data_IF_979382167036
#
_entry.id   IF_979382167036
#
_cell.length_a   1.000
_cell.length_b   1.000
_cell.length_c   1.000
_cell.angle_alpha   90.00
_cell.angle_beta   90.00
_cell.angle_gamma   90.00
#
_symmetry.space_group_name_H-M   'P 1'
#
loop_
_entity.id
_entity.type
_entity.pdbx_description
1 polymer ?
#
# COMPACT_ATOMS: atom_id res chain seq x y z
N UNK A 1 -25.26 9.56 -22.11
CA UNK A 1 -25.23 8.78 -23.71
C UNK A 1 -23.74 9.13 -23.89
N UNK A 2 -22.86 8.62 -24.12
CA UNK A 2 -21.43 8.96 -24.68
C UNK A 2 -21.64 8.20 -25.74
N UNK A 3 -21.72 8.43 -27.30
CA UNK A 3 -21.26 8.25 -28.66
C UNK A 3 -20.23 7.81 -28.80
N UNK A 4 -19.93 6.36 -28.42
CA UNK A 4 -18.21 6.28 -29.04
C UNK A 4 -19.04 5.90 -30.58
N UNK A 5 -17.98 6.41 -31.03
CA UNK A 5 -18.53 6.77 -32.82
C UNK A 5 -17.08 6.05 -33.80
N UNK A 6 -17.53 4.72 -34.09
CA UNK A 6 -16.45 4.19 -34.18
C UNK A 6 -16.48 4.16 -36.08
N UNK A 7 -16.12 4.91 -36.71
CA UNK A 7 -16.30 4.77 -38.22
C UNK A 7 -14.66 3.84 -38.38
N UNK A 8 -15.44 2.91 -38.52
CA UNK A 8 -14.65 1.55 -39.46
C UNK A 8 -14.10 2.07 -41.03
N UNK A 9 -13.02 2.03 -41.24
CA UNK A 9 -12.37 1.55 -42.05
C UNK A 9 -10.97 0.78 -41.69
N UNK A 10 -11.28 -0.58 -42.22
CA UNK A 10 -10.12 -1.59 -41.34
C UNK A 10 -10.45 -1.87 -40.14
N UNK A 11 -10.75 -3.63 -40.50
CA UNK A 11 -10.79 -4.71 -39.21
C UNK A 11 -9.87 -4.47 -37.84
N UNK A 12 -10.41 -3.65 -36.91
CA UNK A 12 -10.28 -4.34 -35.96
C UNK A 12 -11.52 -3.42 -34.53
N UNK A 13 -12.20 -4.10 -34.58
CA UNK A 13 -13.20 -3.90 -33.76
C UNK A 13 -12.64 -3.42 -32.47
N UNK A 14 -12.82 -2.29 -31.49
CA UNK A 14 -12.71 -2.02 -30.54
C UNK A 14 -14.03 -2.52 -29.78
N UNK A 15 -13.70 -3.35 -28.65
CA UNK A 15 -15.31 -3.57 -27.28
C UNK A 15 -15.29 -3.04 -26.68
N UNK A 16 -15.85 -1.89 -25.76
CA UNK A 16 -15.90 -1.69 -24.84
C UNK A 16 -17.01 -2.37 -24.04
N UNK A 17 -16.20 -2.35 -22.61
CA UNK A 17 -17.12 -3.10 -21.85
C UNK A 17 -17.20 -2.11 -20.42
N UNK A 18 -18.47 -1.62 -20.01
CA UNK A 18 -18.60 -1.21 -18.67
C UNK A 18 -18.11 -2.56 -17.58
N UNK A 19 -17.73 -2.20 -16.47
CA UNK A 19 -17.35 -3.30 -15.34
C UNK A 19 -19.04 -3.17 -14.22
N UNK A 20 -19.30 -2.51 -14.46
CA UNK A 20 -20.72 -2.18 -13.69
C UNK A 20 -20.03 -1.36 -12.28
N UNK A 21 -18.81 -0.87 -12.46
CA UNK A 21 -18.21 -0.15 -11.00
C UNK A 21 -17.78 1.38 -11.88
N UNK A 22 -18.50 1.99 -13.05
CA UNK A 22 -17.95 2.86 -13.36
C UNK A 22 -16.59 3.48 -14.17
N UNK A 23 -16.01 2.03 -14.61
CA UNK A 23 -14.69 1.93 -15.23
C UNK A 23 -14.86 1.48 -16.75
N UNK A 24 -14.20 2.12 -17.76
CA UNK A 24 -14.47 1.66 -18.99
C UNK A 24 -12.71 1.03 -19.28
N UNK A 25 -12.89 -0.65 -19.88
CA UNK A 25 -11.74 -1.10 -20.46
C UNK A 25 -11.78 -0.88 -22.18
N UNK A 26 -10.68 -0.64 -22.35
CA UNK A 26 -10.09 -1.04 -23.86
C UNK A 26 -9.42 -1.97 -24.51
N UNK A 27 -10.26 -2.76 -25.03
CA UNK A 27 -9.69 -3.93 -25.59
C UNK A 27 -9.10 -3.64 -26.87
N UNK A 28 -7.90 -4.61 -26.83
CA UNK A 28 -7.51 -5.23 -28.64
C UNK A 28 -7.37 -6.28 -28.15
N UNK A 29 -8.01 -7.23 -29.38
CA UNK A 29 -7.80 -8.53 -29.44
C UNK A 29 -7.88 -9.59 -28.37
N UNK A 30 -8.89 -8.87 -27.46
CA UNK A 30 -9.50 -9.70 -26.45
C UNK A 30 -8.37 -9.05 -25.09
N UNK A 31 -7.00 -7.75 -25.16
CA UNK A 31 -6.13 -7.85 -24.35
C UNK A 31 -7.03 -6.88 -23.79
N UNK A 32 -6.56 -6.35 -22.70
CA UNK A 32 -7.17 -4.93 -22.16
C UNK A 32 -6.09 -3.95 -22.11
N UNK A 33 -6.15 -2.74 -22.94
CA UNK A 33 -4.81 -1.94 -23.28
C UNK A 33 -5.21 -0.88 -22.09
N UNK A 34 -6.03 -0.27 -21.48
CA UNK A 34 -6.42 0.05 -20.41
C UNK A 34 -7.99 0.31 -19.79
N UNK A 35 -7.63 0.80 -18.32
CA UNK A 35 -8.98 0.98 -17.56
C UNK A 35 -9.03 2.46 -17.44
N UNK A 36 -9.97 3.12 -17.77
CA UNK A 36 -10.60 4.67 -18.06
C UNK A 36 -11.41 4.45 -16.84
N UNK A 37 -11.30 5.46 -15.69
CA UNK A 37 -12.35 5.51 -14.82
C UNK A 37 -11.72 5.23 -13.31
N UNK A 38 -12.39 4.88 -12.45
CA UNK A 38 -11.92 4.64 -10.89
C UNK A 38 -11.00 3.79 -10.74
N UNK A 39 -9.25 4.25 -10.86
CA UNK A 39 -7.97 3.19 -10.85
C UNK A 39 -8.28 3.24 -9.66
N UNK A 40 -8.32 2.26 -8.81
CA UNK A 40 -7.93 1.74 -7.42
C UNK A 40 -6.63 2.52 -6.84
N UNK A 41 -6.81 3.71 -5.67
CA UNK A 41 -5.67 3.93 -4.84
C UNK A 41 -5.92 4.35 -3.67
N UNK A 42 -5.13 4.15 -2.40
CA UNK A 42 -5.12 4.54 -1.41
C UNK A 42 -4.59 5.21 -0.87
N UNK A 43 -4.47 5.88 0.50
CA UNK A 43 -2.91 6.38 1.21
C UNK A 43 -3.95 6.70 2.51
N UNK A 44 -3.11 5.87 3.85
CA UNK A 44 -3.26 6.08 5.16
C UNK A 44 -2.15 5.78 5.65
N UNK A 45 -1.86 6.69 7.13
CA UNK A 45 -1.45 6.44 8.01
C UNK A 45 -1.95 6.35 9.61
N UNK A 46 -0.49 6.36 10.26
CA UNK A 46 -1.09 5.98 12.02
C UNK A 46 -1.55 7.36 12.64
N UNK A 47 -2.45 7.50 13.30
CA UNK A 47 -2.80 8.83 13.63
C UNK A 47 -2.39 8.76 14.86
N UNK A 48 -1.71 7.94 15.55
CA UNK A 48 -1.39 8.11 17.18
C UNK A 48 -0.10 7.30 17.02
N UNK A 49 0.55 7.39 18.02
CA UNK A 49 1.60 6.36 19.00
C UNK A 49 1.52 4.88 19.23
N UNK A 50 2.51 3.81 18.50
CA UNK A 50 2.13 3.01 18.75
C UNK A 50 3.42 2.15 19.49
N UNK A 51 3.37 1.86 20.44
CA UNK A 51 4.29 1.24 21.61
C UNK A 51 4.65 -0.78 20.74
N UNK A 52 6.00 -1.02 20.35
CA UNK A 52 5.65 -1.75 20.36
C UNK A 52 7.39 -2.50 21.09
N UNK A 53 7.39 -3.64 20.72
CA UNK A 53 8.56 -4.65 21.51
C UNK A 53 9.78 -4.83 20.78
N UNK A 54 10.59 -4.48 21.30
CA UNK A 54 11.45 -4.52 20.77
C UNK A 54 12.25 -6.37 19.90
N UNK A 55 12.69 -6.80 18.94
CA UNK A 55 13.13 -7.56 18.44
C UNK A 55 12.13 -8.18 17.77
N UNK A 56 10.28 -7.68 17.99
CA UNK A 56 9.28 -8.40 17.26
C UNK A 56 9.16 -7.67 15.95
N UNK A 57 9.21 -8.73 14.74
CA UNK A 57 7.68 -8.06 13.74
C UNK A 57 6.23 -7.52 14.37
N UNK A 58 5.93 -6.51 13.64
CA UNK A 58 4.95 -5.76 14.67
C UNK A 58 4.12 -4.93 13.81
N UNK A 59 3.20 -5.54 13.27
CA UNK A 59 2.19 -4.61 12.14
C UNK A 59 2.01 -3.43 12.81
N UNK A 60 1.68 -2.40 11.78
CA UNK A 60 1.69 -0.92 11.51
C UNK A 60 0.10 -0.53 11.52
N UNK A 61 -0.32 -0.44 12.93
CA UNK A 61 -1.88 -0.19 12.87
C UNK A 61 -2.59 1.36 12.25
N UNK A 62 -2.28 1.31 11.16
CA UNK A 62 -2.83 2.33 10.16
C UNK A 62 -4.27 2.67 10.18
N UNK A 63 -4.71 3.34 11.07
CA UNK A 63 -6.21 3.71 11.09
C UNK A 63 -6.77 4.73 10.79
N UNK A 64 -5.99 5.92 10.09
CA UNK A 64 -6.25 7.17 9.61
C UNK A 64 -6.17 7.19 7.95
N UNK A 65 -7.62 7.00 7.49
CA UNK A 65 -7.50 7.42 5.94
C UNK A 65 -7.40 8.28 5.25
N UNK A 66 -7.01 8.54 4.21
CA UNK A 66 -6.75 10.16 3.66
C UNK A 66 -7.79 9.91 2.65
N UNK A 67 -7.52 8.98 1.74
CA UNK A 67 -8.45 8.35 0.99
C UNK A 67 -8.32 7.04 0.54
N UNK A 68 -9.49 6.57 -0.01
CA UNK A 68 -9.09 5.04 -0.87
C UNK A 68 -10.62 4.89 -1.89
N UNK A 69 -10.33 5.17 -3.10
CA UNK A 69 -10.96 5.18 -4.07
C UNK A 69 -12.19 4.61 -4.25
N UNK A 70 -11.81 2.88 -3.31
CA UNK A 70 -12.57 1.59 -4.03
C UNK A 70 -13.10 1.25 -2.39
N UNK A 71 -12.63 1.42 -1.65
CA UNK A 71 -12.76 1.17 -0.14
C UNK A 71 -12.05 -0.22 0.06
N UNK A 72 -11.22 -0.42 -0.21
CA UNK A 72 -10.37 -1.47 -0.06
C UNK A 72 -9.45 -1.54 1.40
N UNK A 73 -9.41 -0.44 1.70
CA UNK A 73 -8.29 -0.45 2.82
C UNK A 73 -9.33 -0.77 4.26
N UNK A 74 -9.26 -1.91 5.36
CA UNK A 74 -9.69 -1.99 6.51
C UNK A 74 -8.63 -0.97 7.13
N UNK A 75 -9.04 0.08 8.26
CA UNK A 75 -8.54 1.04 9.14
C UNK A 75 -8.87 0.88 10.02
N UNK A 76 -9.84 -0.29 10.67
CA UNK A 76 -10.59 -0.68 11.75
C UNK A 76 -10.06 -1.98 12.41
N UNK A 77 -10.15 -2.65 11.70
CA UNK A 77 -9.68 -4.28 12.72
C UNK A 77 -8.75 -4.85 11.74
N UNK A 78 -8.42 -4.70 10.44
CA UNK A 78 -7.14 -5.98 9.99
C UNK A 78 -6.07 -4.75 9.65
N UNK A 79 -6.61 -3.79 9.53
CA UNK A 79 -5.05 -2.56 8.86
C UNK A 79 -4.53 -2.35 7.46
N UNK A 80 -5.37 -3.77 6.99
CA UNK A 80 -4.78 -4.03 5.58
C UNK A 80 -5.25 -3.58 4.57
N UNK A 81 -5.13 -3.41 2.81
CA UNK A 81 -5.23 -2.82 1.46
C UNK A 81 -5.71 -4.65 1.10
N UNK A 82 -6.87 -4.41 0.54
CA UNK A 82 -7.56 -5.89 -0.09
C UNK A 82 -7.93 -5.51 -1.41
N UNK A 83 -7.68 -5.31 -2.32
CA UNK A 83 -7.54 -5.18 -3.49
C UNK A 83 -9.02 -5.30 -4.47
N UNK A 84 -10.21 -5.09 -5.12
CA UNK A 84 -11.14 -5.71 -5.61
C UNK A 84 -10.62 -5.71 -6.97
N UNK A 85 -9.48 -5.20 -8.07
CA UNK A 85 -9.42 -5.49 -9.33
C UNK A 85 -8.05 -6.14 -8.93
N UNK A 86 -7.98 -7.21 -10.06
CA UNK A 86 -6.52 -7.79 -10.14
C UNK A 86 -5.32 -7.25 -10.65
N UNK A 87 -4.15 -7.21 -10.64
CA UNK A 87 -3.54 -6.88 -11.10
C UNK A 87 -2.05 -6.49 -10.60
N UNK A 88 -1.25 -5.62 -11.02
CA UNK A 88 0.29 -4.70 -10.27
C UNK A 88 -0.53 -4.03 -9.59
N UNK A 89 -0.10 -3.75 -8.31
CA UNK A 89 0.17 -2.16 -7.51
C UNK A 89 1.80 -1.88 -7.67
N UNK A 90 1.81 -0.62 -7.37
CA UNK A 90 2.51 0.18 -6.79
C UNK A 90 2.32 0.19 -5.04
N UNK A 91 3.42 -0.22 -4.20
CA UNK A 91 2.80 -0.07 -2.33
C UNK A 91 4.21 0.80 -2.28
N UNK A 92 3.85 1.87 -1.68
CA UNK A 92 4.49 2.17 -0.95
C UNK A 92 4.53 2.32 0.89
N UNK A 93 5.68 2.05 1.29
CA UNK A 93 5.70 2.48 3.32
C UNK A 93 6.04 3.01 3.91
N UNK A 94 6.44 3.74 4.79
CA UNK A 94 7.22 4.91 5.67
C UNK A 94 6.87 4.42 7.21
N UNK A 95 7.76 3.87 8.08
CA UNK A 95 7.72 3.50 9.34
C UNK A 95 8.69 4.54 9.83
N UNK A 96 8.00 5.73 10.33
CA UNK A 96 8.92 6.75 11.48
C UNK A 96 8.95 5.80 12.98
N UNK A 97 9.87 6.09 13.50
CA UNK A 97 10.30 5.50 14.55
C UNK A 97 10.50 6.65 15.94
N UNK A 98 9.69 6.45 16.68
CA UNK A 98 10.05 7.46 17.83
C UNK A 98 10.72 7.00 18.69
N UNK A 99 12.23 6.86 19.23
CA UNK A 99 12.74 6.29 19.99
C UNK A 99 14.27 6.57 20.68
N UNK A 100 14.39 6.54 21.82
CA UNK A 100 15.78 6.99 22.31
C UNK A 100 16.59 5.69 22.24
N UNK A 101 16.53 5.21 21.20
CA UNK A 101 17.42 4.29 20.64
C UNK A 101 18.93 3.78 20.86
N UNK A 102 19.79 3.18 21.56
CA UNK A 102 20.73 2.97 21.68
C UNK A 102 21.21 1.94 20.65
N UNK A 103 22.28 2.41 19.96
CA UNK A 103 22.88 0.54 18.93
C UNK A 103 21.60 0.21 18.23
N UNK A 104 20.67 0.76 17.82
CA UNK A 104 19.43 -0.09 17.70
C UNK A 104 19.04 0.19 16.12
N UNK A 105 18.16 -0.83 15.24
CA UNK A 105 17.90 -0.49 14.25
C UNK A 105 16.18 -0.95 13.73
N UNK A 106 15.99 -0.59 12.67
CA UNK A 106 14.46 -0.12 12.10
C UNK A 106 14.63 -0.44 10.79
N UNK A 107 13.25 -1.23 10.48
CA UNK A 107 12.96 -1.73 9.13
C UNK A 107 11.53 -1.99 9.16
N UNK A 108 11.25 -1.53 8.03
CA UNK A 108 9.83 -1.74 7.42
C UNK A 108 9.86 -2.49 6.34
N UNK A 109 8.65 -3.43 6.17
CA UNK A 109 8.70 -4.41 5.45
C UNK A 109 7.10 -4.33 4.91
N UNK A 110 6.96 -4.48 3.87
CA UNK A 110 5.46 -5.41 3.29
C UNK A 110 5.34 -6.86 3.74
N UNK A 111 4.11 -7.16 4.27
CA UNK A 111 3.49 -8.20 4.64
C UNK A 111 2.45 -8.72 3.46
N UNK A 112 2.73 -9.99 2.59
CA UNK A 112 1.49 -9.77 1.77
C UNK A 112 0.95 -11.77 2.15
N UNK A 113 -0.51 -11.64 2.33
CA UNK A 113 -0.81 -12.80 3.33
C UNK A 113 -0.50 -12.77 4.19
N UNK A 114 -0.03 -12.48 5.09
CA UNK A 114 0.38 -13.40 6.25
C UNK A 114 1.84 -13.18 6.09
N UNK A 115 2.64 -13.20 5.14
CA UNK A 115 4.06 -13.86 5.17
C UNK A 115 5.07 -12.37 4.89
N UNK A 116 5.96 -12.63 5.07
CA UNK A 116 6.86 -11.18 4.90
C UNK A 116 7.19 -11.52 3.52
N UNK A 117 7.11 -10.32 2.60
CA UNK A 117 7.10 -10.23 1.26
C UNK A 117 8.22 -9.48 0.57
N UNK A 118 8.32 -8.23 1.29
CA UNK A 118 9.46 -7.09 1.07
C UNK A 118 9.88 -6.24 2.11
N UNK A 119 11.23 -6.52 2.04
CA UNK A 119 12.20 -5.83 3.06
C UNK A 119 12.18 -4.49 2.12
N UNK A 120 12.32 -3.12 3.53
CA UNK A 120 12.79 -1.81 2.79
C UNK A 120 14.27 -1.52 3.37
N UNK A 121 14.61 -0.37 3.62
CA UNK A 121 16.21 0.02 4.08
C UNK A 121 16.03 -0.47 5.65
N UNK A 122 17.60 -0.80 5.84
CA UNK A 122 17.54 -1.16 7.19
C UNK A 122 18.23 0.38 7.63
N UNK A 123 17.60 0.86 8.45
CA UNK A 123 17.86 2.10 9.37
C UNK A 123 18.47 2.03 10.78
N UNK A 124 20.03 2.17 10.77
CA UNK A 124 20.83 2.06 12.03
C UNK A 124 20.96 3.32 12.69
N UNK A 125 20.74 3.03 13.99
CA UNK A 125 21.52 4.38 14.85
C UNK A 125 22.21 4.20 16.03
N UNK A 126 23.53 5.55 16.27
CA UNK A 126 24.76 4.48 16.71
C UNK A 126 24.32 5.33 18.43
N UNK A 127 23.45 6.40 18.58
CA UNK A 127 22.84 7.55 19.47
C UNK A 127 21.53 7.11 19.89
N UNK A 128 21.43 7.88 20.95
CA UNK A 128 19.87 8.02 21.34
C UNK A 128 19.15 9.36 20.84
N UNK A 129 18.00 9.63 20.54
CA UNK A 129 17.02 10.82 20.29
C UNK A 129 16.94 11.60 19.05
N UNK A 130 17.36 10.46 18.27
CA UNK A 130 17.17 11.07 16.66
C UNK A 130 15.63 10.01 16.35
N UNK A 131 14.68 10.84 15.05
CA UNK A 131 13.92 10.00 14.29
C UNK A 131 14.36 9.16 13.39
N UNK A 132 14.25 7.90 13.44
CA UNK A 132 14.32 7.28 11.96
C UNK A 132 13.01 6.40 11.32
N UNK A 133 13.52 7.11 10.15
CA UNK A 133 12.79 7.05 8.61
C UNK A 133 12.87 5.54 8.18
N UNK A 134 11.99 4.19 8.12
CA UNK A 134 12.51 3.14 7.29
C UNK A 134 11.67 2.94 6.36
N UNK A 135 11.66 3.00 5.11
CA UNK A 135 11.18 3.35 3.51
C UNK A 135 11.00 2.03 3.04
N UNK A 136 10.14 1.15 2.58
CA UNK A 136 10.13 0.19 1.64
C UNK A 136 8.96 0.77 0.49
N UNK A 137 9.24 0.10 -0.78
CA UNK A 137 8.59 0.63 -2.32
C UNK A 137 8.67 -0.46 -2.92
N UNK A 138 7.64 -1.22 -3.67
CA UNK A 138 7.57 -2.67 -4.48
C UNK A 138 6.30 -2.23 -5.58
N UNK A 139 6.50 -3.01 -6.29
CA UNK A 139 5.26 -4.02 -6.81
C UNK A 139 4.94 -5.07 -6.65
N UNK A 140 3.37 -4.95 -6.22
CA UNK A 140 2.41 -6.35 -5.85
C UNK A 140 1.63 -6.58 -6.60
N UNK A 141 1.61 -7.79 -6.99
CA UNK A 141 0.28 -8.54 -7.30
C UNK A 141 -0.63 -8.48 -6.70
N UNK A 142 -2.09 -8.58 -6.86
CA UNK A 142 -3.02 -9.13 -6.55
C UNK A 142 -4.29 -9.66 -7.11
N UNK A 143 -4.75 -10.63 -6.75
CA UNK A 143 -5.59 -11.70 -7.38
C UNK A 143 -7.24 -10.53 -7.77
N UNK A 144 -7.14 -9.70 -6.87
CA UNK A 144 -8.59 -8.90 -6.84
C UNK A 144 -9.37 -9.87 -6.25
N UNK A 145 -9.10 -10.67 -5.38
CA UNK A 145 -10.23 -11.16 -4.26
C UNK A 145 -9.89 -11.51 -3.04
N UNK A 146 -8.97 -12.38 -2.54
CA UNK A 146 -8.06 -12.60 -1.46
C UNK A 146 -6.77 -12.01 -1.00
N UNK A 147 -6.42 -11.82 -2.01
CA UNK A 147 -4.67 -11.29 -1.46
C UNK A 147 -4.90 -9.79 -1.02
N UNK A 148 -4.12 -9.48 0.08
CA UNK A 148 -3.50 -8.04 0.70
C UNK A 148 -2.47 -7.76 0.98
N UNK A 149 -2.24 -6.77 1.25
CA UNK A 149 -1.04 -6.39 1.74
C UNK A 149 -1.10 -5.52 3.27
N UNK A 150 0.04 -5.76 4.35
CA UNK A 150 0.42 -5.06 5.45
C UNK A 150 1.22 -4.42 5.37
N UNK A 151 1.72 -3.22 6.33
CA UNK A 151 2.89 -2.55 6.64
C UNK A 151 3.11 -3.24 8.22
N UNK A 152 4.37 -3.88 8.15
CA UNK A 152 5.12 -3.99 9.61
C UNK A 152 6.13 -3.70 9.49
N UNK A 153 6.85 -3.55 10.77
CA UNK A 153 8.09 -2.90 10.78
C UNK A 153 8.41 -4.22 12.58
N UNK A 154 9.98 -4.10 12.24
CA UNK A 154 10.73 -4.40 13.20
C UNK A 154 12.17 -3.07 13.64
N UNK A 155 11.48 -3.74 14.74
CA UNK A 155 12.66 -2.60 16.08
C UNK A 155 14.00 -3.41 16.91
N UNK A 156 14.86 -3.26 16.75
CA UNK A 156 15.58 -3.71 17.56
C UNK A 156 16.11 -2.66 18.03
N UNK A 157 17.58 -3.50 19.28
CA UNK A 157 18.15 -2.49 21.00
C UNK A 157 17.79 -2.14 21.87
N UNK A 158 18.06 -1.53 22.44
CA UNK A 158 17.20 -1.60 23.86
C UNK A 158 16.88 -0.16 23.74
N UNK A 159 15.44 0.40 24.54
CA UNK A 159 14.51 1.46 25.07
C UNK A 159 12.87 0.76 24.75
N UNK A 160 12.35 1.92 24.85
CA UNK A 160 10.91 1.69 24.29
C UNK A 160 10.39 2.13 23.91
N UNK A 161 10.31 1.51 22.16
CA UNK A 161 10.12 2.60 21.20
C UNK A 161 8.63 2.40 20.43
N UNK A 162 8.26 3.24 20.06
CA UNK A 162 6.68 3.24 19.32
C UNK A 162 6.94 3.71 17.42
N UNK A 163 6.15 3.19 17.01
CA UNK A 163 6.00 3.39 15.49
C UNK A 163 5.23 5.04 15.56
N UNK A 164 5.58 5.76 14.79
CA UNK A 164 4.62 6.90 14.78
C UNK A 164 5.50 8.41 15.23
N UNK A 165 4.90 9.76 15.70
CA UNK A 165 4.95 10.56 16.37
C UNK A 165 4.23 11.51 16.60
N UNK A 166 4.00 11.83 17.35
CA UNK A 166 2.80 12.98 18.07
C UNK A 166 2.02 13.89 16.95
N UNK A 167 2.30 14.29 15.61
CA UNK A 167 1.71 15.10 14.73
C UNK A 167 1.06 13.97 13.63
N UNK A 168 1.24 12.66 13.40
CA UNK A 168 0.60 11.79 13.13
C UNK A 168 0.78 11.33 11.61
N UNK A 169 1.11 12.22 10.72
CA UNK A 169 1.57 11.59 9.15
C UNK A 169 2.93 11.08 8.78
N UNK A 170 3.44 10.43 9.53
CA UNK A 170 4.90 10.12 9.00
C UNK A 170 4.89 8.71 8.38
N UNK A 171 3.93 8.15 9.66
CA UNK A 171 4.42 6.49 9.50
C UNK A 171 2.84 5.95 8.49
N UNK A 172 2.87 5.45 7.65
CA UNK A 172 1.99 5.93 6.13
C UNK A 172 1.89 4.38 5.07
N UNK A 173 1.28 3.97 4.78
CA UNK A 173 1.04 2.98 3.69
C UNK A 173 -0.22 3.94 2.32
N UNK A 174 0.40 3.97 1.43
CA UNK A 174 -0.26 3.89 0.30
C UNK A 174 0.12 3.09 -1.28
N UNK A 175 -0.56 3.51 -2.17
CA UNK A 175 -0.34 2.48 -3.21
C UNK A 175 -1.78 2.55 -4.10
N UNK A 176 -1.30 2.49 -5.95
CA UNK A 176 -1.75 2.48 -6.23
C UNK A 176 -2.04 1.58 -7.67
N UNK A 177 -2.83 0.95 -8.49
CA UNK A 177 -3.20 0.16 -9.80
C UNK A 177 -2.50 1.19 -10.77
N UNK A 178 -0.80 -0.09 -11.19
CA UNK A 178 0.05 0.13 -12.13
C UNK A 178 -0.92 -0.59 -13.43
N UNK A 179 -0.85 -1.68 -13.40
CA UNK A 179 -1.99 -2.23 -14.45
C UNK A 179 -2.66 -3.46 -13.97
N UNK A 180 -3.73 -3.53 -14.38
CA UNK A 180 -4.96 -4.63 -14.49
C UNK A 180 -4.54 -5.37 -15.11
N UNK A 181 -4.92 -7.04 -15.11
CA UNK A 181 -4.89 -8.33 -15.50
C UNK A 181 -6.06 -9.40 -16.13
#
# INVERSE_FOLDING_TARGET
MALINTTTTGVLGTTVYGDGQGSLAVQKDGVTQGIYGNIPAFSVYLGTLQNVTTNTFTKVLLNIEEFDTNNNYDNATNYRFTPTVAGYYQINGNITLNATLINGNSLAVIYKNGSRYKDGNLQSASSGGALFYSVVSTLVYFNGTTDYVELWGLVNGTGSPSFGVNTGTQSYLNGYLVKAT
#
